data_IF_644185516005
#
_entry.id   IF_644185516005
#
_cell.length_a   1.000
_cell.length_b   1.000
_cell.length_c   1.000
_cell.angle_alpha   90.00
_cell.angle_beta   90.00
_cell.angle_gamma   90.00
#
_symmetry.space_group_name_H-M   'P 1'
#
loop_
_entity.id
_entity.type
_entity.pdbx_description
1 polymer ?
#
# COMPACT_ATOMS: atom_id res chain seq x y z
N UNK A 1 15.69 -4.13 -19.09
CA UNK A 1 16.01 -3.62 -18.09
C UNK A 1 16.54 -4.10 -17.45
N UNK A 2 17.58 -3.56 -16.86
CA UNK A 2 18.82 -4.06 -15.78
C UNK A 2 17.67 -4.60 -14.68
N UNK A 3 18.63 -6.58 -14.64
CA UNK A 3 18.04 -7.42 -13.81
C UNK A 3 17.61 -6.70 -12.19
N UNK A 4 19.29 -6.32 -11.96
CA UNK A 4 19.29 -5.26 -10.69
C UNK A 4 17.93 -4.64 -10.49
N UNK A 5 18.13 -3.33 -10.80
CA UNK A 5 16.68 -2.46 -11.26
C UNK A 5 15.33 -3.33 -11.17
N UNK A 6 15.20 -4.05 -11.60
CA UNK A 6 13.62 -5.27 -11.77
C UNK A 6 13.63 -6.07 -10.29
N UNK A 7 14.69 -6.54 -9.75
CA UNK A 7 14.72 -6.79 -8.49
C UNK A 7 14.52 -5.82 -7.00
N UNK A 8 15.23 -4.56 -7.13
CA UNK A 8 14.69 -3.45 -6.77
C UNK A 8 13.37 -3.30 -6.34
N UNK A 9 12.93 -2.73 -7.58
CA UNK A 9 11.49 -2.44 -7.47
C UNK A 9 10.75 -3.65 -7.20
N UNK A 10 10.77 -3.92 -7.68
CA UNK A 10 9.29 -5.31 -7.25
C UNK A 10 9.63 -5.44 -5.48
N UNK A 11 10.66 -5.84 -4.95
CA UNK A 11 11.10 -5.95 -3.12
C UNK A 11 10.53 -4.63 -2.88
N UNK A 12 11.19 -3.43 -3.53
CA UNK A 12 10.42 -2.00 -3.00
C UNK A 12 9.05 -2.12 -3.09
N UNK A 13 8.19 -2.51 -3.99
CA UNK A 13 6.86 -2.44 -3.89
C UNK A 13 5.96 -3.69 -2.95
N UNK A 14 6.77 -4.97 -2.83
CA UNK A 14 6.20 -5.52 -1.49
C UNK A 14 6.20 -5.10 -0.30
N UNK A 15 7.39 -4.30 -0.41
CA UNK A 15 7.80 -3.86 1.36
C UNK A 15 7.18 -2.90 1.56
N UNK A 16 6.68 -2.01 0.39
CA UNK A 16 6.30 -0.64 0.83
C UNK A 16 4.39 -1.04 1.34
N UNK A 17 4.17 -2.03 0.63
CA UNK A 17 2.79 -3.34 0.76
C UNK A 17 2.35 -3.91 2.70
N UNK A 18 3.71 -4.50 2.33
CA UNK A 18 3.90 -4.95 3.90
C UNK A 18 3.62 -3.93 5.31
N UNK A 19 4.73 -2.78 4.82
CA UNK A 19 4.32 -1.72 5.86
C UNK A 19 3.45 -0.68 5.52
N UNK A 20 2.66 -0.71 4.96
CA UNK A 20 1.55 0.34 4.94
C UNK A 20 0.26 -0.58 5.84
N UNK A 21 0.14 -2.19 5.54
CA UNK A 21 -0.68 -3.02 5.90
C UNK A 21 -0.12 -2.90 7.43
N UNK A 22 0.83 -3.13 8.19
CA UNK A 22 0.74 -2.81 9.43
C UNK A 22 0.64 -1.51 10.09
N UNK A 23 0.92 -0.34 9.43
CA UNK A 23 0.84 0.69 9.71
C UNK A 23 -0.83 1.22 9.93
N UNK A 24 -1.44 0.84 8.75
CA UNK A 24 -2.91 0.33 8.77
C UNK A 24 -3.62 -0.31 10.10
N UNK A 25 -3.14 -1.81 10.41
CA UNK A 25 -3.54 -2.56 11.66
C UNK A 25 -3.37 -1.89 12.70
N UNK A 26 -2.34 -1.23 13.05
CA UNK A 26 -1.72 -0.55 14.19
C UNK A 26 -2.89 0.57 14.38
N UNK A 27 -3.05 1.57 13.22
CA UNK A 27 -4.01 2.64 13.60
C UNK A 27 -5.30 2.08 13.97
N UNK A 28 -6.03 1.23 12.75
CA UNK A 28 -7.25 1.04 13.01
C UNK A 28 -7.37 0.09 14.54
N UNK A 29 -6.31 -0.99 15.46
CA UNK A 29 -6.37 -1.15 16.69
C UNK A 29 -6.79 -0.31 17.71
N UNK A 30 -6.53 1.24 17.18
CA UNK A 30 -6.63 2.44 18.37
C UNK A 30 -7.92 3.14 18.28
N UNK A 31 -8.61 2.73 17.12
CA UNK A 31 -9.84 3.41 16.93
C UNK A 31 -10.75 2.84 17.09
N UNK A 32 -12.01 3.95 17.60
CA UNK A 32 -13.31 3.17 18.47
C UNK A 32 -13.89 2.34 17.32
N UNK A 33 -14.93 1.65 17.56
CA UNK A 33 -15.69 0.57 16.97
C UNK A 33 -17.04 1.57 15.99
N UNK A 34 -17.45 2.13 17.10
CA UNK A 34 -19.04 3.45 16.77
C UNK A 34 -18.13 4.54 15.64
N UNK A 35 -18.85 4.69 14.75
CA UNK A 35 -18.15 5.31 13.57
C UNK A 35 -18.35 7.05 14.01
N UNK A 36 -19.49 7.57 14.77
CA UNK A 36 -19.49 8.76 15.60
C UNK A 36 -18.53 9.29 16.58
N UNK A 37 -18.12 8.11 16.88
CA UNK A 37 -16.88 7.92 17.91
C UNK A 37 -15.28 8.06 16.97
N UNK A 38 -15.29 7.24 16.11
CA UNK A 38 -14.25 7.48 14.99
C UNK A 38 -14.00 9.04 14.51
N UNK A 39 -14.86 9.60 14.37
CA UNK A 39 -14.65 10.71 13.24
C UNK A 39 -14.45 11.98 14.57
N UNK A 40 -14.33 11.60 15.09
CA UNK A 40 -14.15 12.83 16.23
C UNK A 40 -12.19 12.36 17.07
N UNK A 41 -11.93 10.80 16.74
CA UNK A 41 -10.46 10.61 17.31
C UNK A 41 -9.06 11.24 16.42
N UNK A 42 -8.35 11.98 17.97
CA UNK A 42 -7.37 12.04 17.13
C UNK A 42 -6.17 11.27 15.93
N UNK A 43 -6.69 10.53 15.64
CA UNK A 43 -6.07 9.30 14.51
C UNK A 43 -7.46 9.19 13.61
N UNK A 44 -8.46 10.16 13.59
CA UNK A 44 -9.33 9.77 12.54
C UNK A 44 -8.21 10.18 11.06
N UNK A 45 -8.06 11.20 10.77
CA UNK A 45 -7.14 12.17 9.88
C UNK A 45 -5.72 10.92 9.60
N UNK A 46 -5.43 9.96 10.35
CA UNK A 46 -4.25 9.41 9.98
C UNK A 46 -5.30 7.97 9.55
N UNK A 47 -5.94 7.49 9.91
CA UNK A 47 -6.65 6.30 9.36
C UNK A 47 -7.28 6.72 7.63
N UNK A 48 -7.88 7.88 7.78
CA UNK A 48 -8.47 8.41 6.15
C UNK A 48 -7.35 8.76 5.42
N UNK A 49 -5.71 8.88 5.70
CA UNK A 49 -4.85 9.28 4.88
C UNK A 49 -4.06 7.59 4.23
N UNK A 50 -4.37 7.00 5.42
CA UNK A 50 -3.97 5.17 5.05
C UNK A 50 -4.55 4.83 4.11
N UNK A 51 -6.13 4.87 4.60
CA UNK A 51 -7.34 4.42 3.14
C UNK A 51 -7.32 5.16 1.91
N UNK A 52 -6.96 6.22 1.65
CA UNK A 52 -6.37 6.76 0.27
C UNK A 52 -5.16 6.26 -0.10
N UNK A 53 -4.20 6.23 0.47
CA UNK A 53 -2.96 5.58 0.47
C UNK A 53 -3.19 4.24 -0.24
N UNK A 54 -3.91 3.17 0.38
CA UNK A 54 -4.40 2.10 0.12
C UNK A 54 -4.81 1.48 -0.92
N UNK A 55 -5.94 2.67 -1.57
CA UNK A 55 -6.62 2.81 -2.71
C UNK A 55 -5.48 2.58 -3.99
N UNK A 56 -4.61 3.43 -3.29
CA UNK A 56 -3.46 3.76 -4.76
C UNK A 56 -3.02 2.86 -4.58
N UNK A 57 -2.48 2.31 -3.75
CA UNK A 57 -1.50 0.91 -3.70
C UNK A 57 -2.27 -0.45 -4.39
N UNK A 58 -3.85 -0.25 -3.61
CA UNK A 58 -4.27 -1.35 -4.69
C UNK A 58 -4.73 -1.22 -6.19
N UNK A 59 -4.87 -0.19 -6.83
CA UNK A 59 -4.70 0.19 -8.06
C UNK A 59 -3.36 -0.14 -8.90
N UNK A 60 -2.49 0.06 -8.08
CA UNK A 60 -0.92 0.15 -8.61
C UNK A 60 -0.70 -1.98 -8.62
N UNK A 61 -1.27 -2.89 -7.52
CA UNK A 61 -1.23 -3.91 -7.12
C UNK A 61 -1.95 -4.52 -8.46
N UNK A 62 -3.14 -4.35 -8.85
CA UNK A 62 -3.74 -4.77 -9.73
C UNK A 62 -3.13 -4.40 -10.81
N UNK A 63 -2.51 -4.00 -11.99
CA UNK A 63 -1.18 -3.26 -12.69
C UNK A 63 -0.30 -4.39 -12.68
N UNK A 64 0.58 -4.22 -11.46
CA UNK A 64 2.07 -4.25 -11.14
C UNK A 64 2.04 -5.88 -10.79
N UNK A 65 0.92 -6.40 -10.46
CA UNK A 65 1.47 -7.73 -9.51
C UNK A 65 1.67 -9.00 -10.34
N UNK A 66 0.78 -8.88 -11.63
CA UNK A 66 0.82 -10.06 -12.90
C UNK A 66 2.56 -9.94 -13.53
N UNK A 67 2.83 -8.63 -13.27
CA UNK A 67 4.10 -8.75 -13.88
C UNK A 67 5.58 -9.19 -12.78
N UNK A 68 5.05 -9.18 -11.63
CA UNK A 68 5.72 -9.45 -10.20
C UNK A 68 5.72 -10.84 -10.15
N UNK A 69 4.61 -11.36 -10.40
CA UNK A 69 4.68 -12.75 -10.20
C UNK A 69 4.87 -13.50 -11.51
N UNK A 70 4.94 -12.83 -13.10
CA UNK A 70 5.70 -13.27 -14.10
C UNK A 70 7.19 -13.26 -13.83
N UNK A 71 7.78 -12.87 -12.84
CA UNK A 71 9.10 -12.47 -12.88
C UNK A 71 9.86 -11.70 -13.51
N UNK A 72 8.80 -10.56 -14.07
CA UNK A 72 9.05 -9.29 -15.04
C UNK A 72 9.37 -8.35 -13.67
N UNK A 73 9.21 -6.43 -13.67
CA UNK A 73 9.64 -5.84 -13.65
C UNK A 73 7.96 -5.21 -13.09
N UNK A 74 7.80 -4.67 -12.07
CA UNK A 74 7.07 -3.94 -11.75
C UNK A 74 6.29 -2.42 -12.49
N UNK A 75 7.78 -2.10 -13.00
CA UNK A 75 7.58 -0.77 -13.16
C UNK A 75 7.77 -0.52 -14.88
N UNK A 76 7.27 -0.59 -15.80
CA UNK A 76 7.44 0.04 -17.31
C UNK A 76 7.35 0.96 -17.65
N UNK A 77 8.42 1.47 -17.97
CA UNK A 77 8.17 2.87 -18.49
C UNK A 77 7.83 3.04 -19.68
N UNK A 78 6.69 3.79 -20.06
CA UNK A 78 6.16 3.96 -21.20
C UNK A 78 4.34 3.35 -21.15
N UNK A 79 4.02 2.30 -19.93
CA UNK A 79 3.07 1.83 -19.72
C UNK A 79 2.69 2.11 -18.47
#
# INVERSE_FOLDING_TARGET
MDLECQRILNQGFLRVERYHSLCQKQVKAQLPRRESERRNHSLARHADILAAVETRLSLLNMTFMKYVDSNLCCFIPGK
#
